data_IF_508418711765
#
_entry.id   IF_508418711765
#
_cell.length_a   1.000
_cell.length_b   1.000
_cell.length_c   1.000
_cell.angle_alpha   90.00
_cell.angle_beta   90.00
_cell.angle_gamma   90.00
#
_symmetry.space_group_name_H-M   'P 1'
#
loop_
_entity.id
_entity.type
_entity.pdbx_description
1 polymer ?
#
# COMPACT_ATOMS: atom_id res chain seq x y z
N UNK A 1 -3.52 13.88 32.82
CA UNK A 1 -3.02 15.12 31.72
C UNK A 1 -1.61 14.72 31.15
N UNK A 2 -0.89 13.81 31.26
CA UNK A 2 0.54 13.15 30.46
C UNK A 2 -0.47 13.08 29.11
N UNK A 3 -1.58 12.05 29.61
CA UNK A 3 -2.36 11.15 28.05
C UNK A 3 -2.68 12.36 27.56
N UNK A 4 -3.26 13.01 27.37
CA UNK A 4 -4.21 14.18 26.49
C UNK A 4 -3.00 14.97 26.11
N UNK A 5 -1.84 15.42 26.92
CA UNK A 5 -0.84 16.24 25.95
C UNK A 5 0.07 15.20 24.95
N UNK A 6 0.66 14.16 25.56
CA UNK A 6 0.65 13.36 24.60
C UNK A 6 -0.21 13.13 23.01
N UNK A 7 -1.32 12.76 23.36
CA UNK A 7 -2.73 12.46 22.18
C UNK A 7 -2.06 13.53 21.42
N UNK A 8 -2.27 15.40 22.34
CA UNK A 8 -2.57 16.36 21.16
C UNK A 8 -0.93 16.68 20.70
N UNK A 9 -0.37 16.25 21.14
CA UNK A 9 0.93 16.23 20.44
C UNK A 9 1.44 15.31 19.32
N UNK A 10 1.09 14.26 19.35
CA UNK A 10 0.56 13.34 18.37
C UNK A 10 -0.01 13.56 17.41
N UNK A 11 -1.06 14.00 17.30
CA UNK A 11 -2.08 14.92 16.70
C UNK A 11 -1.69 15.92 15.70
N UNK A 12 -0.86 16.94 16.61
CA UNK A 12 -0.26 18.13 16.02
C UNK A 12 1.09 17.56 14.67
N UNK A 13 1.84 16.27 15.56
CA UNK A 13 2.96 16.27 14.28
C UNK A 13 2.20 15.54 13.24
N UNK A 14 1.13 14.77 13.10
CA UNK A 14 -0.08 14.29 12.04
C UNK A 14 -0.52 15.10 11.24
N UNK A 15 -0.89 16.03 12.04
CA UNK A 15 -1.59 17.13 10.86
C UNK A 15 -0.22 18.26 10.50
N UNK A 16 0.64 18.09 10.87
CA UNK A 16 1.99 18.42 9.59
C UNK A 16 2.36 17.89 9.21
N UNK A 17 2.69 16.80 9.20
CA UNK A 17 2.90 15.42 8.29
C UNK A 17 2.18 15.55 6.99
N UNK A 18 0.66 15.25 7.97
CA UNK A 18 -0.51 15.43 6.17
C UNK A 18 -0.24 16.77 5.21
N UNK A 19 -0.23 18.13 5.91
CA UNK A 19 0.17 19.23 5.11
C UNK A 19 1.14 19.27 4.42
N UNK A 20 2.43 18.57 5.08
CA UNK A 20 3.78 18.18 4.52
C UNK A 20 3.62 17.25 2.91
N UNK A 21 2.82 16.53 3.42
CA UNK A 21 2.68 15.00 2.36
C UNK A 21 1.80 15.92 1.33
N UNK A 22 0.47 17.07 1.52
CA UNK A 22 0.03 17.21 0.07
C UNK A 22 0.75 18.32 -0.51
N UNK A 23 1.40 19.64 0.04
CA UNK A 23 2.55 20.18 -0.41
C UNK A 23 3.41 19.56 -1.17
N UNK A 24 4.28 18.55 -0.76
CA UNK A 24 5.08 17.88 -1.38
C UNK A 24 4.16 17.15 -2.62
N UNK A 25 3.14 16.28 -2.89
CA UNK A 25 2.58 15.61 -3.39
C UNK A 25 2.01 16.81 -4.79
N UNK A 26 1.95 17.90 -4.43
CA UNK A 26 1.10 19.20 -4.98
C UNK A 26 2.69 19.45 -6.10
N UNK A 27 3.91 19.78 -5.19
CA UNK A 27 4.76 20.46 -6.03
C UNK A 27 5.13 19.12 -6.68
N UNK A 28 5.48 17.62 -6.26
CA UNK A 28 6.14 16.79 -7.39
C UNK A 28 4.89 16.82 -8.66
N UNK A 29 3.75 16.89 -8.68
CA UNK A 29 2.95 16.68 -9.87
C UNK A 29 3.51 17.97 -10.43
N UNK A 30 3.71 19.22 -9.83
CA UNK A 30 4.17 20.57 -10.80
C UNK A 30 5.54 20.40 -11.61
N UNK A 31 6.00 19.72 -10.66
CA UNK A 31 7.90 19.65 -11.49
C UNK A 31 7.77 18.40 -12.68
N UNK A 32 6.52 17.71 -12.34
CA UNK A 32 6.53 16.30 -13.23
C UNK A 32 6.55 17.52 -15.27
N UNK A 33 6.97 16.91 -15.69
CA UNK A 33 7.09 17.44 -16.83
C UNK A 33 6.03 17.36 -17.83
N UNK A 34 5.20 17.97 -18.08
CA UNK A 34 3.36 18.09 -18.80
C UNK A 34 2.53 18.43 -17.80
N UNK A 35 1.26 18.91 -18.63
CA UNK A 35 0.37 18.91 -17.76
C UNK A 35 -1.28 18.00 -17.81
N UNK A 36 -1.57 18.25 -17.01
CA UNK A 36 -2.86 17.00 -16.76
C UNK A 36 -4.01 17.02 -18.49
N UNK A 37 -4.08 18.32 -18.96
CA UNK A 37 -4.39 18.70 -20.26
C UNK A 37 -3.85 17.56 -21.41
N UNK A 38 -2.67 17.74 -21.33
CA UNK A 38 -1.48 17.10 -21.88
C UNK A 38 -1.44 15.66 -22.31
N UNK A 39 -1.53 15.00 -20.31
CA UNK A 39 -1.60 13.63 -20.12
C UNK A 39 -3.43 13.12 -21.06
N UNK A 40 -4.55 13.80 -20.58
CA UNK A 40 -5.74 13.53 -21.09
C UNK A 40 -5.88 13.27 -22.69
N UNK A 41 -4.97 14.47 -23.65
CA UNK A 41 -4.82 15.15 -24.73
C UNK A 41 -3.92 13.49 -25.48
N UNK A 42 -2.89 13.22 -24.89
CA UNK A 42 -2.10 11.71 -25.23
C UNK A 42 -3.18 10.56 -24.97
N UNK A 43 -3.81 10.31 -24.09
CA UNK A 43 -4.48 9.23 -23.77
C UNK A 43 -5.40 9.11 -24.94
N UNK A 44 -6.46 10.40 -25.11
CA UNK A 44 -7.32 10.59 -26.31
C UNK A 44 -6.93 10.12 -27.40
N UNK A 45 -5.75 10.01 -28.04
CA UNK A 45 -5.19 10.24 -28.94
C UNK A 45 -5.05 11.58 -30.18
N UNK A 46 -4.41 12.56 -29.62
CA UNK A 46 -4.65 13.80 -30.10
C UNK A 46 -5.99 14.82 -29.23
N UNK A 47 -5.75 16.10 -29.00
CA UNK A 47 -6.92 16.90 -28.93
C UNK A 47 -6.28 18.13 -29.63
N UNK A 48 -7.98 18.38 -30.03
CA UNK A 48 -7.48 20.10 -30.58
C UNK A 48 -6.87 20.72 -29.96
N UNK A 49 -6.25 22.16 -29.78
CA UNK A 49 -5.55 22.87 -29.20
C UNK A 49 -6.64 23.56 -28.75
N UNK A 50 -7.92 24.22 -29.02
CA UNK A 50 -8.85 24.62 -28.62
C UNK A 50 -9.68 24.07 -27.06
N UNK A 51 -9.01 22.87 -27.69
CA UNK A 51 -9.93 21.57 -26.79
C UNK A 51 -9.23 21.82 -25.13
N UNK A 52 -7.47 21.27 -25.72
CA UNK A 52 -6.59 21.47 -24.84
C UNK A 52 -6.69 22.71 -23.68
N UNK A 53 -7.30 23.95 -24.22
CA UNK A 53 -7.35 25.06 -23.35
C UNK A 53 -8.51 25.40 -22.75
N UNK A 54 -9.37 24.50 -23.45
CA UNK A 54 -10.74 25.06 -22.69
C UNK A 54 -10.88 23.76 -20.95
N UNK A 55 -9.87 22.62 -21.47
CA UNK A 55 -9.66 21.89 -20.25
C UNK A 55 -8.70 22.20 -19.40
N UNK A 56 -7.73 22.91 -19.84
CA UNK A 56 -7.04 24.00 -18.77
C UNK A 56 -7.38 24.81 -17.87
N UNK A 57 -8.55 25.35 -18.21
CA UNK A 57 -9.35 26.56 -17.77
C UNK A 57 -10.49 25.56 -16.62
N UNK A 58 -10.86 24.76 -17.17
CA UNK A 58 -11.96 24.02 -16.48
C UNK A 58 -11.52 23.49 -15.20
N UNK A 59 -9.91 23.10 -15.18
CA UNK A 59 -8.78 22.30 -13.98
C UNK A 59 -8.48 23.47 -13.39
N UNK A 60 -8.54 24.68 -13.90
CA UNK A 60 -7.74 25.68 -13.19
C UNK A 60 -6.14 25.90 -12.88
N UNK A 61 -5.51 25.30 -14.63
CA UNK A 61 -4.25 25.35 -14.42
C UNK A 61 -3.90 26.41 -14.80
N UNK A 62 -4.72 27.71 -15.44
CA UNK A 62 -4.37 29.07 -15.60
C UNK A 62 -4.26 30.00 -14.24
N UNK A 63 -4.51 29.31 -13.36
CA UNK A 63 -4.36 29.44 -11.96
C UNK A 63 -3.06 29.90 -11.53
N UNK A 64 -2.90 31.18 -10.90
CA UNK A 64 -1.43 30.91 -10.08
C UNK A 64 -1.26 29.96 -8.80
N UNK A 65 -0.23 29.56 -9.05
CA UNK A 65 0.24 28.25 -8.41
C UNK A 65 -0.07 28.47 -6.68
N UNK A 66 -0.34 29.32 -6.39
CA UNK A 66 -0.58 29.55 -4.90
C UNK A 66 -2.15 29.48 -4.88
N UNK A 67 -2.79 29.66 -5.85
CA UNK A 67 -4.59 29.49 -5.66
C UNK A 67 -4.83 28.03 -6.24
N UNK A 68 -4.10 27.56 -7.36
CA UNK A 68 -4.58 26.06 -7.17
C UNK A 68 -3.82 25.43 -5.80
N UNK A 69 -3.07 25.45 -5.52
CA UNK A 69 -2.78 24.85 -3.90
C UNK A 69 -4.14 25.41 -3.07
N UNK A 70 -4.33 26.47 -2.59
CA UNK A 70 -5.76 26.89 -1.89
C UNK A 70 -6.37 25.60 -1.94
N UNK A 71 -6.74 25.82 -3.26
CA UNK A 71 -8.10 24.99 -3.80
C UNK A 71 -7.74 23.55 -3.74
N UNK A 72 -6.48 23.24 -3.25
CA UNK A 72 -6.40 21.85 -3.29
C UNK A 72 -6.66 21.63 -1.71
N UNK A 73 -5.86 22.18 -1.18
CA UNK A 73 -6.14 22.21 0.30
C UNK A 73 -7.23 22.35 0.88
N UNK A 74 -8.25 22.89 0.60
CA UNK A 74 -9.38 23.47 0.47
C UNK A 74 -10.45 22.14 -0.05
N UNK A 75 -10.50 21.39 -0.60
CA UNK A 75 -11.04 20.46 -1.22
C UNK A 75 -10.55 19.05 -0.49
N UNK A 76 -9.77 19.19 0.26
CA UNK A 76 -8.77 18.09 0.85
C UNK A 76 -9.40 18.02 2.29
N UNK A 77 -9.73 19.40 2.88
CA UNK A 77 -10.08 19.86 4.13
C UNK A 77 -11.73 19.21 4.08
N UNK A 78 -11.99 19.85 3.06
CA UNK A 78 -13.79 19.01 2.98
C UNK A 78 -14.04 17.76 2.46
N UNK A 79 -12.70 16.90 2.74
CA UNK A 79 -12.98 15.21 1.93
C UNK A 79 -12.85 15.32 0.21
N UNK A 80 -12.90 16.12 0.03
CA UNK A 80 -13.41 16.17 -1.84
C UNK A 80 -11.77 15.96 -1.85
N UNK A 81 -10.98 14.44 -2.39
CA UNK A 81 -10.24 14.31 -2.89
C UNK A 81 -10.12 14.56 -4.32
N UNK A 82 -11.26 14.77 -4.90
CA UNK A 82 -11.29 15.51 -6.44
C UNK A 82 -11.03 14.28 -7.50
N UNK A 83 -10.71 14.55 -8.72
CA UNK A 83 -11.21 13.57 -9.78
C UNK A 83 -10.17 12.91 -10.42
N UNK A 84 -10.07 11.69 -10.85
CA UNK A 84 -8.94 10.91 -11.29
C UNK A 84 -9.68 11.17 -13.09
N UNK A 85 -8.16 11.42 -13.62
CA UNK A 85 -8.73 11.93 -14.79
C UNK A 85 -8.23 10.59 -15.96
N UNK A 86 -7.39 9.80 -15.10
CA UNK A 86 -7.50 8.12 -15.79
C UNK A 86 -8.18 7.32 -15.85
N UNK A 87 -8.83 6.90 -14.91
CA UNK A 87 -9.91 6.61 -14.77
C UNK A 87 -11.56 6.50 -14.98
N UNK A 88 -11.77 8.11 -15.17
CA UNK A 88 -12.59 8.86 -15.18
C UNK A 88 -13.75 8.40 -14.08
N UNK A 89 -13.18 9.00 -12.46
CA UNK A 89 -13.83 8.39 -11.65
C UNK A 89 -13.67 9.37 -10.33
N UNK A 90 -14.06 9.59 -9.31
CA UNK A 90 -13.86 10.09 -8.26
C UNK A 90 -12.85 9.72 -7.25
N UNK A 91 -11.78 10.20 -6.99
CA UNK A 91 -10.96 9.52 -6.17
C UNK A 91 -11.05 8.43 -4.77
N UNK A 92 -12.02 9.48 -4.35
CA UNK A 92 -12.90 8.55 -3.11
C UNK A 92 -13.45 7.28 -3.51
N UNK A 93 -13.91 7.15 -4.86
CA UNK A 93 -14.55 5.88 -5.55
C UNK A 93 -13.88 5.03 -5.42
N UNK A 94 -12.28 5.20 -5.91
CA UNK A 94 -11.51 4.48 -6.67
C UNK A 94 -10.82 3.86 -5.42
N UNK A 95 -10.56 5.09 -4.37
CA UNK A 95 -9.82 4.24 -2.94
C UNK A 95 -11.27 3.31 -2.41
N UNK A 96 -12.52 3.42 -1.97
CA UNK A 96 -13.10 2.95 -1.43
C UNK A 96 -12.96 1.58 -1.97
N UNK A 97 -13.17 1.45 -3.48
CA UNK A 97 -13.16 0.02 -4.21
C UNK A 97 -11.52 -0.73 -3.65
N UNK A 98 -10.66 -0.39 -3.51
CA UNK A 98 -9.30 -0.94 -3.74
C UNK A 98 -9.07 -1.24 -1.92
N UNK A 99 -10.07 -0.56 -1.04
CA UNK A 99 -10.02 -0.64 0.95
C UNK A 99 -9.80 -1.85 1.29
N UNK A 100 -11.24 -2.74 0.70
CA UNK A 100 -11.33 -4.21 0.82
C UNK A 100 -10.39 -4.88 0.87
N UNK A 101 -9.33 -4.97 -0.36
CA UNK A 101 -8.44 -5.99 -1.10
C UNK A 101 -7.34 -5.69 -0.35
N UNK A 102 -7.20 -4.65 0.13
CA UNK A 102 -5.63 -3.92 1.27
C UNK A 102 -6.05 -4.49 2.45
N UNK A 103 -7.36 -3.79 3.53
CA UNK A 103 -7.93 -4.82 4.07
C UNK A 103 -7.41 -6.15 4.86
N UNK A 104 -8.06 -7.03 3.46
CA UNK A 104 -7.94 -8.27 3.85
C UNK A 104 -6.48 -8.68 3.36
N UNK A 105 -5.85 -8.41 2.88
CA UNK A 105 -4.09 -8.79 2.85
C UNK A 105 -3.70 -8.13 4.00
N UNK A 106 -3.55 -6.81 4.67
CA UNK A 106 -3.29 -6.47 5.49
C UNK A 106 -3.22 -7.43 6.93
N UNK A 107 -4.45 -7.38 7.03
CA UNK A 107 -5.28 -8.07 8.55
C UNK A 107 -4.94 -9.46 8.32
N UNK A 108 -5.05 -10.28 7.09
CA UNK A 108 -4.78 -11.54 7.32
C UNK A 108 -3.18 -11.91 7.50
N UNK A 109 -2.39 -11.25 6.58
CA UNK A 109 -0.96 -11.30 7.03
C UNK A 109 -0.24 -10.69 8.46
N UNK A 110 -1.56 -10.04 8.72
CA UNK A 110 -0.74 -9.43 10.57
C UNK A 110 -1.60 -10.48 11.43
N UNK A 111 -2.36 -11.13 11.29
CA UNK A 111 -2.90 -12.48 12.26
C UNK A 111 -2.37 -13.67 12.17
N UNK A 112 -1.42 -14.23 10.73
CA UNK A 112 -1.09 -14.90 10.61
C UNK A 112 0.69 -14.60 11.21
N UNK A 113 1.40 -13.60 11.21
CA UNK A 113 2.51 -13.38 11.63
C UNK A 113 2.51 -13.16 12.74
N UNK A 114 1.72 -12.65 13.58
CA UNK A 114 1.39 -12.99 14.87
C UNK A 114 1.13 -14.41 15.43
N UNK A 115 0.53 -14.88 15.25
CA UNK A 115 0.20 -16.39 15.31
C UNK A 115 1.15 -17.06 15.12
N UNK A 116 2.24 -17.05 14.11
CA UNK A 116 3.37 -17.65 13.60
C UNK A 116 4.89 -17.19 14.57
N UNK A 117 4.72 -16.06 14.39
CA UNK A 117 5.67 -15.15 15.88
C UNK A 117 5.57 -15.57 17.20
N UNK A 118 4.33 -15.74 17.85
CA UNK A 118 4.19 -16.11 19.24
C UNK A 118 4.45 -18.12 19.16
N UNK A 119 4.32 -18.77 18.15
CA UNK A 119 4.91 -19.96 18.34
C UNK A 119 6.15 -20.35 18.14
N UNK A 120 6.59 -19.70 17.22
CA UNK A 120 8.40 -19.42 17.01
C UNK A 120 9.36 -18.81 18.46
N UNK A 121 8.11 -17.96 18.75
CA UNK A 121 8.67 -16.82 19.70
C UNK A 121 9.04 -18.54 21.05
N UNK A 122 7.94 -18.89 21.09
CA UNK A 122 7.78 -20.06 22.62
C UNK A 122 8.06 -20.96 22.37
N UNK A 123 8.54 -21.53 21.06
CA UNK A 123 9.25 -23.04 20.64
C UNK A 123 11.25 -22.12 21.06
N UNK A 124 11.77 -21.11 20.29
CA UNK A 124 12.95 -20.89 20.74
C UNK A 124 13.25 -20.07 22.29
N UNK A 125 11.99 -19.81 23.14
CA UNK A 125 12.32 -19.53 24.51
C UNK A 125 12.01 -20.54 25.20
N UNK A 126 11.53 -21.90 25.16
CA UNK A 126 11.33 -23.23 26.04
C UNK A 126 12.58 -23.77 25.70
N UNK A 127 13.52 -23.71 25.07
CA UNK A 127 15.09 -24.42 24.66
C UNK A 127 15.90 -23.63 23.71
N UNK A 128 16.46 -22.04 25.44
CA UNK A 128 17.40 -21.19 24.38
C UNK A 128 18.72 -21.49 23.67
N UNK A 129 19.39 -22.95 23.86
CA UNK A 129 20.77 -23.01 23.55
C UNK A 129 20.42 -24.50 22.48
N UNK A 130 19.03 -24.69 22.38
CA UNK A 130 18.76 -26.42 21.24
C UNK A 130 18.53 -25.55 20.25
N UNK A 131 18.93 -26.53 19.16
CA UNK A 131 18.51 -26.45 17.89
C UNK A 131 17.02 -25.94 17.16
N UNK A 132 16.55 -25.99 18.07
CA UNK A 132 15.05 -25.20 17.62
C UNK A 132 14.89 -22.99 17.92
N UNK A 133 15.84 -22.73 18.76
CA UNK A 133 16.32 -21.38 18.75
C UNK A 133 17.05 -21.30 18.42
N UNK A 134 18.27 -22.27 17.33
CA UNK A 134 19.15 -21.55 16.33
C UNK A 134 18.37 -21.28 15.14
N UNK A 135 17.39 -22.41 14.68
CA UNK A 135 16.50 -22.47 13.86
C UNK A 135 15.67 -20.91 13.19
N UNK A 136 14.99 -20.62 14.72
CA UNK A 136 14.78 -19.60 14.83
C UNK A 136 14.99 -18.17 14.29
N UNK A 137 16.53 -18.44 15.00
CA UNK A 137 16.97 -16.64 14.79
C UNK A 137 17.22 -17.24 13.57
N UNK A 138 18.49 -17.90 13.27
CA UNK A 138 18.12 -18.13 11.59
C UNK A 138 16.97 -17.92 10.41
N UNK A 139 16.15 -18.57 10.82
CA UNK A 139 15.01 -17.64 10.05
C UNK A 139 14.67 -16.38 10.41
N UNK A 140 14.40 -16.01 11.08
CA UNK A 140 14.68 -14.07 11.53
C UNK A 140 15.64 -13.13 10.68
N UNK A 141 16.60 -13.71 11.14
CA UNK A 141 18.09 -13.23 10.35
C UNK A 141 17.54 -12.91 9.00
N UNK A 142 17.43 -14.02 8.15
CA UNK A 142 17.14 -14.31 6.94
C UNK A 142 15.73 -13.51 6.28
N UNK A 143 14.87 -13.52 6.93
CA UNK A 143 13.28 -12.45 6.79
C UNK A 143 13.74 -10.87 7.24
N UNK A 144 14.99 -10.73 7.84
CA UNK A 144 15.46 -9.20 8.56
C UNK A 144 16.08 -8.59 7.16
N UNK A 145 17.04 -9.66 6.84
CA UNK A 145 18.08 -9.05 5.80
C UNK A 145 17.28 -8.93 4.23
N UNK A 146 16.55 -10.30 4.13
CA UNK A 146 15.75 -9.97 2.53
C UNK A 146 14.56 -8.82 2.29
N UNK A 147 15.43 -7.94 1.70
CA UNK A 147 14.29 -7.00 1.14
C UNK A 147 12.76 -7.22 0.86
N UNK A 148 11.89 -6.69 1.04
CA UNK A 148 10.49 -7.71 1.11
C UNK A 148 9.89 -7.63 -0.73
N UNK A 149 10.07 -6.33 -1.25
CA UNK A 149 10.54 -6.21 -2.91
C UNK A 149 10.87 -7.40 -2.93
N UNK A 150 12.22 -7.78 -2.68
CA UNK A 150 13.16 -8.47 -3.42
C UNK A 150 12.48 -10.26 -2.93
N UNK A 151 11.88 -10.49 -2.11
CA UNK A 151 11.22 -11.49 -1.47
C UNK A 151 10.08 -12.05 -2.30
N UNK A 152 9.34 -10.98 -2.62
CA UNK A 152 8.45 -10.75 -3.37
C UNK A 152 8.02 -11.15 -5.02
N UNK A 153 9.41 -10.50 -5.85
CA UNK A 153 9.36 -10.91 -7.20
C UNK A 153 10.10 -12.51 -6.89
N UNK A 154 10.73 -12.79 -6.13
CA UNK A 154 11.04 -14.18 -5.55
C UNK A 154 10.50 -14.80 -5.84
N UNK A 155 9.68 -15.35 -4.83
CA UNK A 155 8.02 -16.18 -4.52
C UNK A 155 7.24 -16.16 -5.79
N UNK A 156 6.86 -15.09 -6.90
CA UNK A 156 6.38 -14.85 -7.69
C UNK A 156 7.21 -15.29 -9.12
N UNK A 157 8.66 -15.78 -9.50
CA UNK A 157 9.27 -15.98 -10.12
C UNK A 157 9.03 -17.83 -9.63
N UNK A 158 9.48 -17.57 -8.51
CA UNK A 158 9.51 -19.62 -8.09
C UNK A 158 8.16 -20.20 -8.36
N UNK A 159 7.17 -19.43 -7.71
CA UNK A 159 5.73 -20.11 -7.83
C UNK A 159 4.71 -20.06 -8.72
N UNK A 160 4.98 -18.66 -9.72
CA UNK A 160 3.65 -18.43 -10.14
C UNK A 160 4.26 -18.77 -11.57
N UNK A 161 5.71 -18.40 -11.89
CA UNK A 161 6.60 -18.92 -13.56
C UNK A 161 7.01 -19.94 -13.58
N UNK A 162 7.99 -20.63 -12.50
CA UNK A 162 8.89 -21.77 -12.42
C UNK A 162 7.92 -23.15 -12.28
N UNK A 163 6.95 -23.09 -11.08
CA UNK A 163 6.46 -23.82 -10.91
C UNK A 163 4.88 -23.41 -10.59
N UNK A 164 4.10 -23.18 -11.79
CA UNK A 164 2.77 -22.50 -11.97
C UNK A 164 1.83 -22.61 -10.80
N UNK A 165 2.15 -22.82 -9.76
CA UNK A 165 0.99 -23.51 -8.40
C UNK A 165 -0.36 -22.08 -8.30
N UNK A 166 0.85 -20.53 -8.02
CA UNK A 166 -0.05 -20.03 -7.94
C UNK A 166 0.07 -19.05 -9.20
N UNK A 167 -0.93 -18.06 -8.89
CA UNK A 167 -1.47 -16.68 -9.96
C UNK A 167 -0.52 -15.76 -9.91
N UNK A 168 -0.16 -15.29 -11.17
CA UNK A 168 0.87 -13.88 -11.34
C UNK A 168 0.54 -12.52 -10.46
N UNK A 169 -0.87 -12.35 -10.81
CA UNK A 169 -1.61 -10.91 -10.23
C UNK A 169 -3.04 -10.77 -10.09
N UNK A 170 -3.41 -9.84 -10.09
CA UNK A 170 -5.19 -9.81 -9.73
C UNK A 170 -5.18 -10.63 -8.38
N UNK A 171 -6.86 -10.61 -7.91
CA UNK A 171 -7.51 -10.92 -7.15
C UNK A 171 -8.26 -12.16 -7.28
N UNK A 172 -8.56 -11.96 -8.68
CA UNK A 172 -9.73 -13.35 -8.76
C UNK A 172 -9.53 -13.30 -10.05
N UNK A 173 -9.79 -14.75 -10.63
CA UNK A 173 -9.67 -15.13 -11.97
C UNK A 173 -11.31 -14.92 -12.77
N UNK A 174 -10.87 -14.30 -13.75
CA UNK A 174 -12.10 -13.65 -14.57
C UNK A 174 -13.01 -14.54 -14.75
N UNK A 175 -12.81 -15.64 -15.22
CA UNK A 175 -13.54 -16.88 -15.18
C UNK A 175 -14.48 -17.46 -14.05
N UNK A 176 -14.59 -16.93 -12.93
CA UNK A 176 -14.87 -17.26 -11.61
C UNK A 176 -16.52 -16.16 -11.12
N UNK A 177 -17.05 -16.92 -10.83
CA UNK A 177 -18.46 -16.25 -10.97
C UNK A 177 -18.17 -15.94 -9.65
N UNK A 178 -18.89 -14.79 -9.04
CA UNK A 178 -18.14 -13.60 -7.99
C UNK A 178 -19.44 -14.17 -6.68
N UNK A 179 -19.37 -15.48 -6.60
CA UNK A 179 -20.53 -16.06 -5.50
C UNK A 179 -20.00 -17.34 -4.93
N UNK A 180 -20.02 -17.89 -3.56
CA UNK A 180 -19.52 -19.00 -3.09
C UNK A 180 -18.23 -19.36 -2.68
N UNK A 181 -18.28 -20.40 -2.49
CA UNK A 181 -16.85 -21.50 -1.73
C UNK A 181 -15.59 -21.05 -2.73
N UNK A 182 -16.27 -21.23 -4.52
CA UNK A 182 -15.60 -21.09 -5.19
C UNK A 182 -14.79 -19.91 -5.42
N UNK A 183 -15.28 -18.95 -5.20
CA UNK A 183 -14.88 -17.32 -5.25
C UNK A 183 -13.88 -17.13 -3.66
N UNK A 184 -14.14 -17.86 -2.58
CA UNK A 184 -13.46 -17.35 -1.87
C UNK A 184 -12.00 -18.56 -1.87
N UNK A 185 -12.12 -19.40 -2.33
CA UNK A 185 -10.86 -20.35 -2.55
C UNK A 185 -9.73 -19.74 -3.20
N UNK A 186 -10.28 -18.94 -4.44
CA UNK A 186 -9.89 -18.46 -5.52
C UNK A 186 -9.17 -17.08 -4.59
N UNK A 187 -9.98 -16.13 -4.23
CA UNK A 187 -9.45 -15.07 -3.36
C UNK A 187 -7.75 -15.61 -2.56
N UNK A 188 -8.23 -16.57 -1.87
CA UNK A 188 -7.67 -17.20 -1.01
C UNK A 188 -5.91 -17.95 -1.65
N UNK A 189 -5.86 -18.38 -3.19
CA UNK A 189 -4.86 -18.86 -3.87
C UNK A 189 -4.05 -18.09 -4.34
N UNK A 190 -4.74 -16.57 -4.63
CA UNK A 190 -4.43 -15.11 -5.07
C UNK A 190 -3.95 -14.16 -4.16
N UNK A 191 -3.80 -14.77 -2.46
CA UNK A 191 -3.73 -14.14 -1.48
C UNK A 191 -2.26 -14.74 -0.86
N UNK A 192 -2.42 -16.18 -1.03
CA UNK A 192 -1.00 -16.33 -0.92
C UNK A 192 0.37 -15.85 -0.78
N UNK A 193 0.76 -15.65 -1.90
CA UNK A 193 2.15 -15.19 -2.58
C UNK A 193 2.19 -14.29 -1.70
N UNK A 194 1.23 -12.98 -1.98
CA UNK A 194 1.12 -11.43 -1.55
C UNK A 194 1.18 -11.55 -0.17
N UNK A 195 0.52 -12.39 0.72
CA UNK A 195 0.09 -12.38 1.93
C UNK A 195 1.61 -13.06 2.93
N UNK A 196 2.38 -14.44 2.21
CA UNK A 196 3.76 -14.53 2.87
C UNK A 196 4.66 -13.38 3.13
N UNK A 197 4.78 -12.83 1.62
CA UNK A 197 5.77 -11.72 1.58
C UNK A 197 5.85 -10.52 2.72
N UNK A 198 4.31 -10.20 3.20
CA UNK A 198 3.99 -9.37 4.74
C UNK A 198 4.34 -9.91 5.74
N UNK A 199 4.25 -11.37 6.01
CA UNK A 199 4.60 -11.80 7.11
C UNK A 199 5.71 -12.31 7.19
N UNK A 200 6.57 -12.02 6.02
CA UNK A 200 7.60 -12.08 6.81
C UNK A 200 8.70 -10.39 7.09
N UNK A 201 7.61 -9.64 6.38
CA UNK A 201 7.82 -8.24 7.05
C UNK A 201 7.11 -8.01 8.77
N UNK A 202 5.84 -8.37 8.73
CA UNK A 202 5.09 -8.22 9.72
C UNK A 202 5.89 -9.44 11.08
N UNK A 203 6.84 -10.27 10.69
CA UNK A 203 6.99 -11.15 11.49
C UNK A 203 8.86 -10.86 12.33
N UNK A 204 9.07 -10.04 11.47
CA UNK A 204 10.25 -9.15 11.95
C UNK A 204 9.95 -8.14 13.06
N UNK A 205 8.84 -7.83 13.23
CA UNK A 205 8.53 -6.93 15.00
C UNK A 205 8.15 -7.80 15.78
N UNK A 206 7.65 -9.03 15.30
CA UNK A 206 6.89 -10.21 16.46
C UNK A 206 8.06 -10.71 17.00
N UNK A 207 9.29 -11.62 16.29
CA UNK A 207 10.51 -12.59 17.07
C UNK A 207 11.37 -11.63 17.43
N UNK A 208 11.50 -10.45 16.74
CA UNK A 208 12.84 -9.66 17.22
C UNK A 208 13.58 -9.25 18.31
N UNK A 209 12.26 -9.74 19.37
CA UNK A 209 12.40 -9.35 20.97
C UNK A 209 13.62 -10.03 21.39
N UNK A 210 14.68 -10.90 20.97
CA UNK A 210 16.08 -11.01 21.58
C UNK A 210 16.71 -10.79 21.69
N UNK A 211 17.47 -9.73 22.23
CA UNK A 211 18.63 -9.19 22.25
C UNK A 211 18.50 -7.44 23.42
N UNK A 212 19.96 -7.09 23.86
CA UNK A 212 19.87 -6.11 24.71
C UNK A 212 19.08 -4.91 24.05
N UNK A 213 18.75 -4.69 22.83
CA UNK A 213 18.20 -3.76 22.05
C UNK A 213 16.59 -3.16 22.04
N UNK A 214 16.36 -4.12 23.19
CA UNK A 214 15.09 -3.18 23.93
C UNK A 214 14.99 -1.96 25.35
#
# INVERSE_FOLDING_TARGET
>A
MQFFIATVKRAGFGLVLLVAVLALNFVLMHIAPGDVADTIAQDAGGLDAEVMEQIRIDYGLDLPLWQQMAKYFWGVAQLDLGYSFYYNEPVTKLILEKLPATLLLVISAQVLSIFLGVILGVMAARKPTGMTSHFVTVLSLVGYAAPVFWTGIMLIILFAVMVPIFPIGSMVDVSVEREGIAYAMDVLRHLVLPAVTLVQFFLRFTVGCRGPAC
#
